data_IF_049320260342
#
_entry.id   IF_049320260342
#
_cell.length_a   1.000
_cell.length_b   1.000
_cell.length_c   1.000
_cell.angle_alpha   90.00
_cell.angle_beta   90.00
_cell.angle_gamma   90.00
#
_symmetry.space_group_name_H-M   'P 1'
#
loop_
_entity.id
_entity.type
_entity.pdbx_description
1 polymer ?
#
# COMPACT_ATOMS: atom_id res chain seq x y z
N UNK A 1 7.19 2.22 -47.26
CA UNK A 1 6.42 3.21 -46.43
C UNK A 1 5.78 2.27 -44.88
N UNK A 2 5.91 1.91 -44.23
CA UNK A 2 5.33 0.89 -43.10
C UNK A 2 3.65 1.32 -42.54
N UNK A 3 2.71 0.71 -42.41
CA UNK A 3 1.73 0.56 -41.69
C UNK A 3 2.09 0.88 -40.15
N UNK A 4 1.24 1.24 -39.94
CA UNK A 4 0.76 2.13 -38.19
C UNK A 4 0.03 0.76 -37.73
N UNK A 5 0.73 -0.36 -36.85
CA UNK A 5 0.27 -1.50 -35.99
C UNK A 5 -0.36 -0.33 -34.61
N UNK A 6 -1.65 -0.10 -34.67
CA UNK A 6 -2.12 0.56 -33.90
C UNK A 6 -2.63 -0.86 -32.64
N UNK A 7 -1.23 -0.66 -32.20
CA UNK A 7 -0.78 -2.13 -30.88
C UNK A 7 -2.58 -1.63 -30.06
N UNK A 8 -3.82 -2.71 -30.31
CA UNK A 8 -4.54 -2.76 -29.48
C UNK A 8 -3.91 -3.00 -27.87
N UNK A 9 -3.75 -2.20 -26.94
CA UNK A 9 -3.69 -2.38 -25.52
C UNK A 9 -4.68 -3.77 -25.06
N UNK A 10 -4.69 -4.89 -24.89
CA UNK A 10 -5.29 -5.93 -24.48
C UNK A 10 -5.63 -5.78 -22.87
N UNK A 11 -6.64 -5.72 -22.50
CA UNK A 11 -7.54 -5.52 -21.47
C UNK A 11 -6.59 -6.53 -20.11
N UNK A 12 -5.76 -6.48 -19.10
CA UNK A 12 -5.39 -6.91 -18.57
C UNK A 12 -5.84 -8.13 -17.72
N UNK A 13 -6.25 -9.47 -18.30
CA UNK A 13 -6.81 -10.84 -17.78
C UNK A 13 -5.35 -11.32 -17.24
N UNK A 14 -6.25 -11.33 -15.70
CA UNK A 14 -5.60 -12.21 -14.75
C UNK A 14 -3.99 -11.58 -13.92
N UNK A 15 -3.75 -12.25 -13.01
CA UNK A 15 -2.47 -11.75 -12.38
C UNK A 15 -1.25 -12.51 -12.91
N UNK A 16 -0.92 -11.50 -13.96
CA UNK A 16 1.00 -11.57 -14.48
C UNK A 16 2.15 -11.14 -13.65
N UNK A 17 2.88 -12.10 -13.25
CA UNK A 17 3.89 -11.98 -12.35
C UNK A 17 4.81 -11.01 -12.93
N UNK A 18 4.81 -10.69 -14.42
CA UNK A 18 5.64 -9.46 -14.74
C UNK A 18 4.78 -7.73 -14.57
N UNK A 19 3.66 -7.90 -14.62
CA UNK A 19 3.10 -6.46 -14.12
C UNK A 19 2.86 -6.33 -12.90
N UNK A 20 2.64 -7.30 -12.09
CA UNK A 20 2.95 -7.06 -10.57
C UNK A 20 4.36 -6.18 -10.56
N UNK A 21 5.66 -6.63 -11.15
CA UNK A 21 6.96 -6.01 -11.07
C UNK A 21 7.01 -4.43 -11.17
N UNK A 22 6.07 -4.58 -12.64
CA UNK A 22 5.90 -3.53 -13.11
C UNK A 22 5.66 -2.07 -12.43
N UNK A 23 4.23 -2.53 -11.88
CA UNK A 23 3.55 -1.79 -11.09
C UNK A 23 4.52 -1.38 -9.77
N UNK A 24 5.05 -2.12 -9.06
CA UNK A 24 6.00 -1.89 -7.79
C UNK A 24 6.88 -1.24 -8.01
N UNK A 25 7.50 -1.37 -9.58
CA UNK A 25 8.57 -0.18 -9.70
C UNK A 25 8.16 0.94 -9.98
N UNK A 26 6.78 1.38 -10.56
CA UNK A 26 6.23 2.56 -10.81
C UNK A 26 5.74 3.33 -9.18
N UNK A 27 5.30 2.48 -8.36
CA UNK A 27 5.18 2.87 -6.90
C UNK A 27 6.14 3.18 -6.06
N UNK A 28 7.36 2.67 -6.29
CA UNK A 28 8.59 2.68 -5.64
C UNK A 28 9.71 4.01 -6.49
N UNK A 29 9.00 4.81 -7.46
CA UNK A 29 9.36 6.25 -8.21
C UNK A 29 8.79 7.29 -7.49
N UNK A 30 8.07 7.26 -6.26
CA UNK A 30 7.60 8.28 -5.26
C UNK A 30 8.09 7.84 -3.91
N UNK A 31 9.27 9.01 -4.02
CA UNK A 31 9.58 8.81 -2.55
C UNK A 31 8.61 9.06 -1.73
N UNK A 32 8.96 8.71 0.00
CA UNK A 32 8.07 8.49 0.95
C UNK A 32 9.29 8.14 2.22
N UNK A 33 8.97 8.89 3.33
CA UNK A 33 9.49 8.07 4.83
C UNK A 33 9.11 6.94 5.34
N UNK A 34 9.55 6.85 5.97
CA UNK A 34 9.48 5.36 6.64
C UNK A 34 8.74 5.38 8.23
N UNK A 35 7.68 4.79 8.43
CA UNK A 35 7.24 4.99 10.08
C UNK A 35 7.31 3.47 10.72
N UNK A 36 7.35 3.50 12.22
CA UNK A 36 6.53 1.92 12.37
C UNK A 36 5.31 2.60 13.10
N UNK A 37 4.62 1.56 12.60
CA UNK A 37 3.44 1.69 13.05
C UNK A 37 2.71 0.71 14.31
N UNK A 38 2.51 0.97 15.56
CA UNK A 38 2.83 0.01 16.77
C UNK A 38 1.08 -0.20 17.26
N UNK A 39 0.97 -1.28 17.89
CA UNK A 39 -0.07 -1.50 18.68
C UNK A 39 0.33 -1.56 20.13
N UNK A 40 -0.55 -1.00 21.46
CA UNK A 40 0.13 -1.51 22.74
C UNK A 40 -0.42 -2.72 23.26
N UNK A 41 -0.78 -3.01 24.47
CA UNK A 41 -1.70 -3.94 25.56
C UNK A 41 -0.62 -5.09 25.58
N UNK A 42 -1.15 -6.09 26.03
CA UNK A 42 -0.28 -6.96 26.59
C UNK A 42 0.52 -8.10 25.55
N UNK A 43 0.33 -7.81 24.08
CA UNK A 43 1.25 -8.11 23.17
C UNK A 43 1.17 -7.16 22.39
N UNK A 44 2.22 -6.02 22.69
CA UNK A 44 2.53 -4.56 21.89
C UNK A 44 3.35 -5.58 20.09
N UNK A 45 2.84 -4.82 19.11
CA UNK A 45 3.39 -5.06 17.49
C UNK A 45 3.48 -3.80 17.47
N UNK A 46 4.62 -4.24 16.20
CA UNK A 46 5.27 -3.22 15.29
C UNK A 46 5.19 -3.48 13.43
N UNK A 47 4.79 -2.42 12.73
CA UNK A 47 5.05 -2.67 11.42
C UNK A 47 5.37 -1.95 10.76
N UNK A 48 6.52 -1.78 10.21
CA UNK A 48 6.97 -1.07 8.96
C UNK A 48 5.97 -0.49 7.94
N UNK A 49 5.81 0.74 7.66
CA UNK A 49 4.85 1.27 6.46
C UNK A 49 5.23 2.55 6.03
N UNK A 50 5.26 2.67 4.35
CA UNK A 50 5.88 3.84 3.63
C UNK A 50 4.58 4.47 3.65
N UNK A 51 3.31 3.98 3.49
CA UNK A 51 2.08 4.10 3.38
C UNK A 51 1.47 5.34 3.84
N UNK A 52 1.66 6.06 5.26
CA UNK A 52 1.31 6.87 6.10
C UNK A 52 1.42 8.23 4.91
N UNK A 53 0.02 8.71 5.32
CA UNK A 53 -0.65 9.89 5.15
C UNK A 53 -1.12 10.98 5.62
N UNK A 54 -0.88 12.18 5.41
CA UNK A 54 -1.59 13.00 6.22
C UNK A 54 -3.23 13.28 5.42
N UNK A 55 -4.31 13.32 5.81
CA UNK A 55 -5.77 13.79 5.22
C UNK A 55 -6.12 14.48 5.76
N UNK A 56 -5.97 15.46 6.74
CA UNK A 56 -7.09 16.07 7.22
C UNK A 56 -7.11 16.74 8.39
N UNK A 57 -6.42 18.12 8.27
CA UNK A 57 -6.24 19.16 9.74
C UNK A 57 -7.15 19.37 10.86
N UNK A 58 -8.50 19.46 10.35
CA UNK A 58 -10.15 19.61 10.61
C UNK A 58 -10.68 18.52 10.28
N UNK A 59 -11.54 17.39 10.63
CA UNK A 59 -10.86 17.17 11.83
C UNK A 59 -9.68 16.28 11.82
N UNK A 60 -8.69 16.59 12.48
CA UNK A 60 -6.87 15.55 12.45
C UNK A 60 -6.68 14.32 12.41
N UNK A 61 -6.88 14.10 10.92
CA UNK A 61 -6.83 12.61 10.07
C UNK A 61 -5.59 12.26 9.89
N UNK A 62 -5.39 10.94 10.04
CA UNK A 62 -4.22 9.98 9.00
C UNK A 62 -4.77 8.62 7.98
N UNK A 63 -3.85 8.52 7.30
CA UNK A 63 -4.62 7.15 6.76
C UNK A 63 -3.13 6.15 6.72
N UNK A 64 -3.44 4.80 6.78
CA UNK A 64 -1.66 4.30 6.60
C UNK A 64 -3.00 2.86 5.87
N UNK A 65 -2.13 2.14 4.75
CA UNK A 65 -2.28 0.86 4.25
C UNK A 65 -1.93 -0.21 4.97
N UNK A 66 -1.98 -1.50 5.04
CA UNK A 66 -2.12 -2.38 5.87
C UNK A 66 -3.12 -3.55 4.72
N UNK A 67 -1.73 -4.54 4.64
CA UNK A 67 -2.15 -5.74 3.74
C UNK A 67 -2.76 -6.81 4.54
N UNK A 68 -4.12 -7.16 4.51
CA UNK A 68 -5.07 -8.38 4.94
C UNK A 68 -4.20 -9.58 5.22
N UNK A 69 -3.21 -9.81 5.07
CA UNK A 69 -2.35 -11.17 5.36
C UNK A 69 -1.11 -10.89 6.03
N UNK A 70 -1.45 -9.74 6.99
CA UNK A 70 -0.30 -9.69 7.94
C UNK A 70 -1.12 -9.48 9.54
N UNK A 71 -0.07 -9.78 10.74
CA UNK A 71 -0.77 -9.91 11.82
C UNK A 71 -1.20 -8.38 12.11
N UNK A 72 -0.73 -7.11 11.75
CA UNK A 72 -1.15 -5.84 11.86
C UNK A 72 -2.55 -5.85 11.68
N UNK A 73 -2.89 -6.45 10.77
CA UNK A 73 -4.29 -6.24 10.19
C UNK A 73 -5.24 -6.53 11.37
N UNK A 74 -4.92 -8.57 12.12
CA UNK A 74 -5.37 -8.70 12.83
C UNK A 74 -5.77 -8.17 14.60
N UNK A 75 -4.66 -6.80 14.59
CA UNK A 75 -3.98 -6.24 15.88
C UNK A 75 -5.31 -5.52 15.52
N UNK A 76 -4.86 -4.53 14.18
CA UNK A 76 -5.63 -3.03 14.64
C UNK A 76 -7.30 -3.30 14.15
N UNK A 77 -7.71 -4.55 14.45
CA UNK A 77 -9.27 -5.17 14.09
C UNK A 77 -10.03 -5.39 15.37
N UNK A 78 -8.74 -5.53 16.24
CA UNK A 78 -8.62 -5.94 17.83
C UNK A 78 -8.63 -4.56 18.97
N UNK A 79 -8.49 -3.36 18.32
CA UNK A 79 -7.91 -2.21 18.90
C UNK A 79 -7.90 -0.85 18.48
N UNK A 80 -8.99 -0.10 19.14
CA UNK A 80 -9.58 1.46 18.30
C UNK A 80 -8.08 2.02 18.02
N UNK A 81 -7.28 1.83 18.88
CA UNK A 81 -6.04 2.77 18.93
C UNK A 81 -4.61 2.22 18.41
N UNK A 82 -3.71 2.73 17.73
CA UNK A 82 -2.52 2.36 17.38
C UNK A 82 -1.83 3.97 17.34
#
# INVERSE_FOLDING_TARGET
>A
MTAADGGRVDPPTGRQPAARRSLRRAFGTFATGVTVVTVGGAQPHGMTANSFTSVSLDPPLVLVCVDKSTVMHTCLDNTPVF
#
